data_IF_173674427183
#
_entry.id   IF_173674427183
#
_cell.length_a   1.000
_cell.length_b   1.000
_cell.length_c   1.000
_cell.angle_alpha   90.00
_cell.angle_beta   90.00
_cell.angle_gamma   90.00
#
_symmetry.space_group_name_H-M   'P 1'
#
loop_
_entity.id
_entity.type
_entity.pdbx_description
1 polymer ?
#
# COMPACT_ATOMS: atom_id res chain seq x y z
N UNK A 1 49.06 1.51 48.48
CA UNK A 1 48.17 1.98 49.14
C UNK A 1 47.68 3.45 49.03
N UNK A 2 46.04 4.02 48.96
CA UNK A 2 45.89 5.43 49.00
C UNK A 2 45.88 6.31 47.76
N UNK A 3 44.94 5.41 46.41
CA UNK A 3 44.28 6.19 45.32
C UNK A 3 43.17 5.47 44.50
N UNK A 4 43.03 4.23 45.04
CA UNK A 4 41.63 3.65 44.66
C UNK A 4 40.15 4.13 45.05
N UNK A 5 40.32 4.83 46.30
CA UNK A 5 38.68 4.65 47.05
C UNK A 5 38.30 5.99 47.27
N UNK A 6 38.94 7.01 46.39
CA UNK A 6 38.22 8.35 46.21
C UNK A 6 37.44 8.46 44.55
N UNK A 7 37.49 7.18 43.27
CA UNK A 7 36.29 7.01 42.81
C UNK A 7 34.89 7.12 43.21
N UNK A 8 34.77 5.87 43.65
CA UNK A 8 33.66 5.34 44.31
C UNK A 8 32.34 6.24 44.13
N UNK A 9 32.42 7.29 45.03
CA UNK A 9 31.13 8.22 45.50
C UNK A 9 30.32 8.94 44.68
N UNK A 10 31.85 9.55 43.44
CA UNK A 10 31.33 10.25 42.35
C UNK A 10 30.43 9.58 41.89
N UNK A 11 30.96 8.33 40.95
CA UNK A 11 30.49 7.48 39.98
C UNK A 11 29.04 7.58 41.02
N UNK A 12 28.81 6.96 42.15
CA UNK A 12 27.43 6.40 42.86
C UNK A 12 26.68 7.31 42.52
N UNK A 13 26.71 8.32 42.92
CA UNK A 13 26.34 10.05 42.98
C UNK A 13 26.18 10.37 41.30
N UNK A 14 26.18 9.99 40.90
CA UNK A 14 26.34 10.21 39.06
C UNK A 14 24.99 9.00 38.61
N UNK A 15 25.33 8.23 38.75
CA UNK A 15 24.14 6.69 38.56
C UNK A 15 22.89 6.86 39.89
N UNK A 16 22.55 7.47 40.61
CA UNK A 16 21.77 7.89 41.46
C UNK A 16 21.45 8.50 40.79
N UNK A 17 21.76 9.78 39.97
CA UNK A 17 20.83 11.07 39.33
C UNK A 17 20.63 10.75 38.20
N UNK A 18 21.15 9.82 37.81
CA UNK A 18 20.49 8.99 36.29
C UNK A 18 19.84 8.67 36.63
N UNK A 19 19.17 7.52 37.18
CA UNK A 19 18.54 6.49 38.10
C UNK A 19 16.77 7.52 38.36
N UNK A 20 17.58 8.40 39.29
CA UNK A 20 16.19 9.08 39.69
C UNK A 20 15.71 10.42 38.63
N UNK A 21 16.57 10.57 37.29
CA UNK A 21 15.79 11.01 36.48
C UNK A 21 15.49 10.22 35.12
N UNK A 22 16.00 9.17 35.33
CA UNK A 22 15.14 7.78 34.22
C UNK A 22 13.67 7.50 34.96
N UNK A 23 14.34 7.71 36.10
CA UNK A 23 12.53 7.01 37.26
C UNK A 23 11.71 8.29 36.94
N UNK A 24 11.72 9.96 37.22
CA UNK A 24 11.06 10.49 36.67
C UNK A 24 10.94 11.17 35.11
N UNK A 25 11.02 10.76 34.54
CA UNK A 25 11.56 11.16 32.94
C UNK A 25 9.84 10.55 32.59
N UNK A 26 8.80 11.20 31.77
CA UNK A 26 7.37 10.78 31.21
C UNK A 26 8.06 9.63 30.80
N UNK A 27 6.87 8.42 31.13
CA UNK A 27 6.79 6.84 30.59
C UNK A 27 7.38 7.49 28.84
N UNK A 28 8.59 7.04 28.28
CA UNK A 28 8.60 7.01 26.92
C UNK A 28 7.15 5.90 26.76
N UNK A 29 5.97 6.36 26.06
CA UNK A 29 4.98 5.53 25.17
C UNK A 29 5.79 5.29 24.01
N UNK A 30 6.06 3.58 23.99
CA UNK A 30 6.09 3.08 23.17
C UNK A 30 5.34 3.18 21.55
N UNK A 31 6.09 4.27 20.99
CA UNK A 31 4.91 4.98 19.79
C UNK A 31 5.50 3.46 19.10
N UNK A 32 4.79 2.74 19.01
CA UNK A 32 4.51 1.45 18.27
C UNK A 32 4.03 2.56 16.43
N UNK A 33 5.30 1.91 15.74
CA UNK A 33 5.11 2.82 14.43
C UNK A 33 3.62 2.41 13.62
N UNK A 34 2.38 2.43 14.20
CA UNK A 34 1.28 1.92 13.46
C UNK A 34 1.31 2.19 11.92
N UNK A 35 1.61 1.61 11.08
CA UNK A 35 1.64 1.20 9.71
C UNK A 35 1.03 2.89 8.94
N UNK A 36 1.54 3.72 8.38
CA UNK A 36 0.16 4.43 7.52
C UNK A 36 -1.02 4.02 6.73
N UNK A 37 -1.93 4.22 6.63
CA UNK A 37 -3.13 3.71 6.09
C UNK A 37 -2.44 2.78 4.82
N UNK A 38 -1.42 3.52 3.61
CA UNK A 38 -0.65 3.15 2.42
C UNK A 38 0.15 1.90 2.62
N UNK A 39 0.97 1.62 4.33
CA UNK A 39 1.59 0.84 4.54
C UNK A 39 0.92 -0.53 4.74
N UNK A 40 0.10 -0.26 5.32
CA UNK A 40 -0.95 -1.76 5.08
C UNK A 40 -1.72 -1.99 4.22
N UNK A 41 -2.02 -1.14 3.53
CA UNK A 41 -2.77 -1.36 2.17
C UNK A 41 -1.03 -1.52 1.02
N UNK A 42 0.10 -1.60 1.26
CA UNK A 42 1.01 -2.39 0.84
C UNK A 42 1.02 -3.78 1.19
N UNK A 43 1.32 -3.86 2.20
CA UNK A 43 1.30 -5.51 2.69
C UNK A 43 0.17 -5.69 2.59
N UNK A 44 -1.17 -5.87 2.91
CA UNK A 44 -2.38 -6.72 2.66
C UNK A 44 -2.62 -6.68 1.01
N UNK A 45 -1.61 -6.10 0.54
CA UNK A 45 -2.06 -6.53 -1.30
C UNK A 45 -0.76 -7.47 -1.70
N UNK A 46 0.49 -7.34 -1.23
CA UNK A 46 1.51 -8.31 -1.04
C UNK A 46 0.94 -9.68 -0.82
N UNK A 47 0.14 -9.50 0.73
CA UNK A 47 -0.08 -10.90 0.80
C UNK A 47 -0.93 -11.68 0.06
N UNK A 48 -2.26 -10.46 -0.31
CA UNK A 48 -3.11 -11.39 -0.80
C UNK A 48 -2.91 -11.73 -2.22
N UNK A 49 -1.60 -11.14 -2.58
CA UNK A 49 -0.95 -11.72 -3.71
C UNK A 49 -0.21 -13.30 -4.04
N UNK A 50 0.29 -13.58 -2.38
CA UNK A 50 0.99 -14.75 -2.06
C UNK A 50 -0.20 -15.88 -1.79
N UNK A 51 -1.39 -15.37 -1.48
CA UNK A 51 -2.27 -16.37 -1.42
C UNK A 51 -2.99 -16.50 -2.96
N UNK A 52 -2.37 -16.16 -4.25
CA UNK A 52 -2.85 -16.66 -5.04
C UNK A 52 -4.08 -15.61 -5.97
N UNK A 53 -4.10 -14.65 -5.49
CA UNK A 53 -5.03 -13.59 -6.02
C UNK A 53 -4.49 -12.92 -7.09
N UNK A 54 -5.14 -12.49 -8.26
CA UNK A 54 -4.21 -11.14 -9.47
C UNK A 54 -3.63 -10.31 -8.71
N UNK A 55 -3.09 -9.17 -9.59
CA UNK A 55 -2.61 -8.16 -9.09
C UNK A 55 -4.10 -7.20 -9.11
N UNK A 56 -5.09 -7.26 -9.96
CA UNK A 56 -6.27 -7.17 -9.95
C UNK A 56 -7.34 -6.98 -8.44
N UNK A 57 -7.35 -8.11 -8.16
CA UNK A 57 -7.95 -8.85 -6.96
C UNK A 57 -7.14 -8.14 -5.68
N UNK A 58 -5.99 -8.18 -5.68
CA UNK A 58 -5.00 -7.69 -4.54
C UNK A 58 -4.79 -6.29 -4.26
N UNK A 59 -5.21 -5.29 -5.20
CA UNK A 59 -5.75 -4.81 -5.19
C UNK A 59 -6.64 -3.77 -4.56
N UNK A 60 -7.80 -4.51 -5.30
CA UNK A 60 -9.00 -4.07 -4.69
C UNK A 60 -9.23 -5.20 -3.45
N UNK A 61 -8.99 -5.88 -3.15
CA UNK A 61 -8.90 -6.59 -1.74
C UNK A 61 -8.48 -5.64 -1.01
N UNK A 62 -7.12 -5.36 -0.40
CA UNK A 62 -6.39 -3.96 0.19
C UNK A 62 -7.02 -2.90 -0.05
N UNK A 63 -7.84 -2.59 -0.88
CA UNK A 63 -8.01 -0.95 -0.82
C UNK A 63 -9.64 -1.25 -0.10
N UNK A 64 -10.56 -2.22 -0.28
CA UNK A 64 -11.57 -2.27 0.48
C UNK A 64 -11.46 -2.37 1.49
N UNK A 65 -10.75 -3.18 2.47
CA UNK A 65 -10.41 -3.55 3.86
C UNK A 65 -9.56 -2.09 4.03
N UNK A 66 -8.84 -1.62 3.79
CA UNK A 66 -8.50 -0.27 4.52
C UNK A 66 -9.52 1.05 4.37
N UNK A 67 -10.39 0.77 3.47
CA UNK A 67 -11.25 1.74 3.57
C UNK A 67 -12.94 1.64 4.10
N UNK A 68 -13.01 0.26 4.03
CA UNK A 68 -14.14 -0.45 4.95
C UNK A 68 -15.48 -0.40 4.05
N UNK A 69 -14.59 -0.74 2.70
CA UNK A 69 -15.84 -0.69 1.74
C UNK A 69 -16.32 -2.05 1.14
N UNK A 70 -17.14 -2.33 1.31
CA UNK A 70 -17.91 -3.78 1.07
C UNK A 70 -18.00 -4.14 -0.49
N UNK A 71 -17.25 -4.79 -1.26
CA UNK A 71 -17.33 -5.11 -2.92
C UNK A 71 -18.10 -6.97 -3.17
N UNK A 72 -19.20 -6.65 -3.76
CA UNK A 72 -19.20 -8.14 -3.85
C UNK A 72 -18.62 -9.31 -4.49
N UNK A 73 -18.17 -10.58 -4.10
CA UNK A 73 -17.21 -11.15 -4.50
C UNK A 73 -17.56 -11.48 -5.90
N UNK A 74 -18.75 -11.71 -6.67
CA UNK A 74 -18.61 -11.56 -8.11
C UNK A 74 -17.78 -10.56 -8.89
N UNK A 75 -18.01 -9.03 -8.38
CA UNK A 75 -16.85 -8.47 -8.75
C UNK A 75 -15.03 -8.76 -8.53
N UNK A 76 -14.79 -9.32 -7.03
CA UNK A 76 -13.74 -9.78 -7.22
C UNK A 76 -13.21 -11.03 -7.86
N UNK A 77 -14.37 -11.79 -8.31
CA UNK A 77 -13.99 -12.95 -9.24
C UNK A 77 -13.76 -12.63 -10.60
N UNK A 78 -14.55 -11.78 -10.89
CA UNK A 78 -14.55 -11.29 -12.41
C UNK A 78 -12.94 -10.15 -12.80
N UNK A 79 -13.02 -9.72 -11.66
CA UNK A 79 -11.05 -8.96 -12.01
C UNK A 79 -10.16 -10.26 -12.15
N UNK A 80 -10.49 -11.33 -12.31
CA UNK A 80 -9.46 -12.75 -12.51
C UNK A 80 -9.25 -12.54 -13.58
N UNK A 81 -10.18 -12.04 -14.62
CA UNK A 81 -10.14 -11.77 -16.08
C UNK A 81 -8.62 -10.99 -16.46
N UNK A 82 -7.81 -9.92 -15.40
CA UNK A 82 -7.29 -8.96 -15.51
C UNK A 82 -6.01 -9.25 -15.91
N UNK A 83 -5.67 -10.44 -15.22
CA UNK A 83 -4.72 -12.16 -15.19
C UNK A 83 -3.39 -11.42 -16.57
N UNK A 84 -2.07 -10.88 -15.88
CA UNK A 84 -1.31 -10.75 -17.33
C UNK A 84 -1.57 -9.89 -18.19
N UNK A 85 -2.56 -8.61 -17.38
CA UNK A 85 -3.42 -7.56 -18.21
C UNK A 85 -3.98 -7.51 -19.20
N UNK A 86 -5.36 -8.32 -19.16
CA UNK A 86 -6.30 -9.06 -19.49
C UNK A 86 -5.72 -10.54 -20.28
N UNK A 87 -6.15 -11.41 -19.49
CA UNK A 87 -5.68 -12.88 -20.08
C UNK A 87 -4.59 -13.36 -21.00
N UNK A 88 -3.33 -12.57 -19.82
CA UNK A 88 -2.04 -12.70 -20.72
C UNK A 88 -1.98 -11.99 -21.99
N UNK A 89 -2.86 -11.01 -22.34
CA UNK A 89 -2.59 -10.09 -23.81
C UNK A 89 -1.49 -9.19 -23.93
N UNK A 90 -1.01 -8.80 -22.37
CA UNK A 90 -0.29 -7.98 -22.16
C UNK A 90 0.09 -6.26 -22.45
N UNK A 91 -1.72 -5.84 -22.21
CA UNK A 91 -2.36 -4.72 -22.20
C UNK A 91 -2.35 -4.01 -21.29
N UNK A 92 -3.34 -3.29 -20.70
CA UNK A 92 -3.16 -2.85 -19.15
C UNK A 92 -2.88 -3.74 -18.21
N UNK A 93 -1.67 -3.15 -17.28
CA UNK A 93 -1.51 -3.58 -16.32
C UNK A 93 -2.74 -3.85 -14.85
N UNK A 94 -2.71 -5.10 -14.74
CA UNK A 94 -4.29 -5.51 -13.82
C UNK A 94 -3.78 -5.00 -12.56
N UNK A 95 -3.03 -4.51 -11.84
CA UNK A 95 -2.87 -3.69 -10.84
C UNK A 95 -3.51 -2.11 -10.70
N UNK A 96 -2.97 -1.51 -12.40
CA UNK A 96 -3.76 -0.16 -12.22
C UNK A 96 -5.54 -0.49 -12.34
N UNK A 97 -5.90 -1.73 -13.26
CA UNK A 97 -7.05 -2.03 -13.51
C UNK A 97 -8.07 -1.91 -12.26
N UNK A 98 -7.25 -2.53 -11.29
CA UNK A 98 -8.17 -3.11 -10.35
C UNK A 98 -7.96 -1.89 -9.36
N UNK A 99 -7.10 -0.73 -9.32
CA UNK A 99 -7.12 0.39 -8.83
C UNK A 99 -8.04 1.60 -9.59
N UNK A 100 -8.82 1.17 -10.62
CA UNK A 100 -9.72 2.13 -11.39
C UNK A 100 -10.77 1.17 -11.29
N UNK A 101 -10.77 -0.06 -11.18
CA UNK A 101 -12.39 -0.86 -10.74
C UNK A 101 -12.79 0.00 -9.19
N UNK A 102 -11.52 -0.14 -8.32
CA UNK A 102 -12.17 0.76 -7.23
C UNK A 102 -12.37 2.14 -7.25
N UNK A 103 -11.89 2.79 -7.49
CA UNK A 103 -12.18 4.08 -8.18
C UNK A 103 -13.78 4.63 -8.22
N UNK A 104 -13.96 3.35 -9.64
CA UNK A 104 -15.18 3.75 -9.81
C UNK A 104 -16.51 3.19 -8.83
N UNK A 105 -15.67 2.04 -7.80
CA UNK A 105 -17.06 1.82 -6.69
C UNK A 105 -17.19 2.43 -5.56
N UNK A 106 -16.28 3.31 -5.58
CA UNK A 106 -16.11 4.39 -4.23
C UNK A 106 -16.74 5.52 -5.00
N UNK A 107 -17.07 6.07 -6.50
CA UNK A 107 -17.21 7.51 -6.86
C UNK A 107 -17.85 7.57 -7.90
N UNK A 108 -18.61 6.18 -8.45
CA UNK A 108 -19.28 6.88 -9.55
C UNK A 108 -20.68 6.67 -9.02
N UNK A 109 -21.47 7.38 -9.54
CA UNK A 109 -23.07 7.89 -9.49
C UNK A 109 -24.01 6.59 -10.41
N UNK A 110 -24.56 5.49 -9.74
CA UNK A 110 -25.30 4.80 -10.13
C UNK A 110 -27.00 5.52 -10.96
N UNK A 111 -27.24 6.31 -10.23
CA UNK A 111 -28.48 7.44 -10.91
C UNK A 111 -28.04 7.95 -11.64
N UNK A 112 -26.91 8.77 -12.05
CA UNK A 112 -26.65 9.79 -13.22
C UNK A 112 -25.28 8.79 -13.96
N UNK A 113 -25.28 7.95 -14.34
CA UNK A 113 -24.44 6.94 -14.84
C UNK A 113 -23.69 7.95 -16.52
N UNK A 114 -24.23 9.12 -16.81
CA UNK A 114 -23.43 9.96 -17.66
C UNK A 114 -22.53 11.10 -16.61
N UNK A 115 -22.86 11.35 -15.44
CA UNK A 115 -21.98 11.91 -14.63
C UNK A 115 -20.98 11.76 -14.14
N UNK A 116 -19.84 11.50 -14.82
CA UNK A 116 -18.76 10.59 -14.18
C UNK A 116 -17.70 11.71 -13.64
N UNK A 117 -18.08 12.76 -13.74
CA UNK A 117 -16.64 13.76 -13.98
C UNK A 117 -16.14 13.62 -12.50
N UNK A 118 -16.30 12.86 -11.51
CA UNK A 118 -15.38 12.60 -10.38
C UNK A 118 -14.33 11.62 -10.22
N UNK A 119 -15.10 10.23 -10.89
CA UNK A 119 -14.70 8.89 -11.28
C UNK A 119 -13.37 9.35 -12.49
N UNK A 120 -13.74 10.03 -13.49
CA UNK A 120 -12.81 10.19 -14.88
C UNK A 120 -11.43 11.09 -13.88
N UNK A 121 -11.66 11.50 -13.17
CA UNK A 121 -10.94 13.24 -12.55
C UNK A 121 -9.33 12.14 -11.54
N UNK A 122 -10.43 11.26 -10.92
CA UNK A 122 -9.69 10.56 -9.79
C UNK A 122 -8.98 9.05 -10.65
N UNK A 123 -9.47 8.61 -11.43
CA UNK A 123 -9.01 7.56 -12.72
C UNK A 123 -7.99 7.79 -13.09
N UNK A 124 -7.96 9.35 -14.02
CA UNK A 124 -6.92 9.97 -14.84
C UNK A 124 -5.67 10.13 -13.72
N UNK A 125 -6.35 10.89 -12.88
CA UNK A 125 -5.00 11.09 -11.84
C UNK A 125 -4.46 10.02 -11.63
N UNK A 126 -4.70 9.38 -11.10
CA UNK A 126 -4.43 7.96 -10.87
C UNK A 126 -3.82 7.29 -11.84
N UNK A 127 -3.95 7.00 -12.86
CA UNK A 127 -3.42 6.48 -14.45
C UNK A 127 -2.19 7.63 -14.31
N UNK A 128 -2.13 8.89 -14.23
CA UNK A 128 -0.76 9.58 -14.58
C UNK A 128 0.07 9.41 -13.53
N UNK A 129 -0.17 9.25 -12.02
CA UNK A 129 0.09 8.53 -10.75
C UNK A 129 1.01 7.24 -11.00
N UNK A 130 0.58 6.17 -11.70
CA UNK A 130 0.60 5.34 -11.93
C UNK A 130 2.18 4.97 -12.47
N UNK A 131 1.60 5.83 -13.76
CA UNK A 131 3.15 5.88 -15.09
C UNK A 131 3.81 6.82 -14.66
N UNK A 132 3.67 7.72 -14.00
CA UNK A 132 4.85 8.58 -13.34
C UNK A 132 5.64 7.47 -12.21
N UNK A 133 5.09 6.50 -11.68
CA UNK A 133 5.57 5.55 -10.86
C UNK A 133 6.45 4.57 -11.74
N UNK A 134 5.85 3.55 -12.34
CA UNK A 134 6.13 2.58 -12.78
C UNK A 134 6.55 2.70 -14.30
N UNK A 135 6.88 4.00 -14.87
CA UNK A 135 7.20 4.58 -16.25
C UNK A 135 6.07 4.03 -17.41
N UNK A 136 5.50 3.01 -17.20
CA UNK A 136 4.65 2.76 -18.34
C UNK A 136 3.06 2.06 -17.64
N UNK A 137 2.02 1.92 -18.38
CA UNK A 137 0.48 0.86 -17.55
C UNK A 137 0.17 -0.14 -18.34
N UNK A 138 1.48 -0.40 -19.86
CA UNK A 138 1.16 -1.74 -20.44
C UNK A 138 1.93 -2.73 -19.58
N UNK A 139 1.32 -3.83 -19.36
CA UNK A 139 1.61 -4.66 -18.69
C UNK A 139 3.20 -5.28 -19.32
N UNK A 140 3.06 -5.53 -20.83
CA UNK A 140 3.90 -6.29 -21.19
C UNK A 140 5.36 -5.31 -21.36
N UNK A 141 5.51 -4.33 -20.97
CA UNK A 141 6.52 -2.73 -21.18
C UNK A 141 6.74 -3.33 -19.25
N UNK A 142 6.12 -3.25 -18.74
CA UNK A 142 6.34 -3.38 -17.10
C UNK A 142 7.10 -4.67 -16.95
N UNK A 143 6.62 -5.93 -17.15
CA UNK A 143 7.26 -6.95 -17.85
C UNK A 143 8.62 -7.54 -18.83
N UNK A 144 8.91 -6.36 -19.45
CA UNK A 144 10.10 -6.83 -20.18
C UNK A 144 11.13 -7.69 -19.41
N UNK A 145 11.39 -8.41 -20.12
CA UNK A 145 12.76 -9.31 -19.58
C UNK A 145 11.56 -10.55 -18.81
N UNK A 146 11.23 -11.13 -19.13
CA UNK A 146 10.10 -11.94 -18.84
C UNK A 146 9.31 -12.64 -18.84
N UNK A 147 9.17 -14.08 -19.26
CA UNK A 147 8.31 -14.36 -20.16
C UNK A 147 6.95 -14.86 -19.00
N UNK A 148 5.67 -15.03 -19.50
CA UNK A 148 4.55 -15.05 -18.55
C UNK A 148 4.48 -16.26 -17.83
N UNK A 149 5.55 -17.55 -17.79
CA UNK A 149 5.51 -18.70 -17.18
C UNK A 149 6.78 -18.64 -16.01
N UNK A 150 7.38 -17.31 -16.24
CA UNK A 150 8.84 -17.22 -15.49
C UNK A 150 8.59 -16.51 -14.01
N UNK A 151 8.88 -17.20 -13.12
CA UNK A 151 8.57 -17.43 -11.54
C UNK A 151 9.00 -16.18 -11.24
N UNK A 152 10.58 -15.19 -11.76
CA UNK A 152 10.94 -14.16 -12.00
C UNK A 152 9.89 -12.81 -11.78
N UNK A 153 8.69 -13.48 -12.77
CA UNK A 153 7.89 -12.21 -12.87
C UNK A 153 6.80 -12.18 -11.64
N UNK A 154 6.35 -13.17 -10.93
CA UNK A 154 5.86 -13.05 -9.72
C UNK A 154 6.10 -11.88 -8.88
N UNK A 155 7.91 -11.80 -8.54
CA UNK A 155 8.67 -10.94 -7.77
C UNK A 155 7.44 -9.45 -8.23
N UNK A 156 8.28 -8.97 -9.01
CA UNK A 156 7.80 -7.55 -10.28
C UNK A 156 6.64 -7.48 -9.82
N UNK A 157 5.68 -8.56 -10.15
CA UNK A 157 4.03 -8.39 -9.99
C UNK A 157 3.70 -8.12 -8.87
N UNK A 158 4.35 -8.69 -7.48
CA UNK A 158 3.91 -8.45 -6.46
C UNK A 158 3.92 -7.26 -5.82
N UNK A 159 5.13 -6.71 -6.41
CA UNK A 159 6.05 -5.24 -5.85
C UNK A 159 5.33 -3.85 -6.93
N UNK A 160 4.92 -4.19 -8.00
CA UNK A 160 4.03 -2.45 -8.64
C UNK A 160 2.19 -3.36 -8.03
N UNK A 161 2.05 -4.47 -7.43
CA UNK A 161 0.50 -4.56 -7.13
C UNK A 161 0.64 -4.17 -5.54
N UNK A 162 1.23 -4.33 -5.10
CA UNK A 162 1.92 -3.73 -3.40
C UNK A 162 1.88 -2.35 -3.57
N UNK A 163 2.71 -1.61 -4.32
CA UNK A 163 2.99 -0.57 -4.18
C UNK A 163 1.94 0.53 -5.21
N UNK A 164 1.26 -0.15 -5.50
CA UNK A 164 -0.30 0.24 -6.21
C UNK A 164 -1.36 0.35 -5.76
N UNK A 165 -1.54 -0.61 -4.27
CA UNK A 165 -2.41 -0.11 -3.52
C UNK A 165 -2.22 1.06 -2.39
N UNK A 166 -0.58 0.86 -2.13
CA UNK A 166 -0.21 2.26 -1.21
C UNK A 166 -0.53 3.43 -2.14
N UNK A 167 -0.02 3.57 -3.32
CA UNK A 167 -0.43 4.87 -4.03
C UNK A 167 -1.69 4.82 -3.80
N UNK A 168 -2.78 4.14 -4.29
CA UNK A 168 -4.40 4.22 -4.39
C UNK A 168 -4.60 4.52 -3.00
N UNK A 169 -4.48 4.18 -1.84
CA UNK A 169 -5.25 4.19 -0.44
C UNK A 169 -4.24 5.86 -0.38
N UNK A 170 -3.08 6.23 -0.08
CA UNK A 170 -2.15 7.72 -0.26
C UNK A 170 -3.34 8.72 -0.84
N UNK A 171 -3.72 8.03 -2.46
CA UNK A 171 -3.77 9.25 -3.41
C UNK A 171 -5.58 9.79 -2.61
N UNK A 172 -5.96 8.46 -2.36
CA UNK A 172 -7.65 8.61 -2.13
C UNK A 172 -7.74 9.00 -0.54
N UNK A 173 -6.85 8.77 0.36
CA UNK A 173 -7.27 9.48 1.69
C UNK A 173 -6.78 11.10 1.63
N UNK A 174 -5.95 11.68 0.58
CA UNK A 174 -5.64 13.03 0.86
C UNK A 174 -6.67 13.55 0.22
N UNK A 175 -7.60 12.96 -0.54
CA UNK A 175 -8.60 13.34 -1.26
C UNK A 175 -9.73 13.44 0.02
N UNK A 176 -10.07 12.45 0.32
CA UNK A 176 -10.65 12.18 1.87
C UNK A 176 -11.28 12.99 3.13
N UNK A 177 -9.83 13.78 2.83
CA UNK A 177 -9.34 14.69 3.91
C UNK A 177 -9.49 16.20 3.62
N UNK A 178 -9.98 16.91 2.23
CA UNK A 178 -10.32 17.96 1.88
C UNK A 178 -11.95 18.29 2.23
N UNK A 179 -11.92 18.85 3.50
CA UNK A 179 -13.26 19.44 4.21
C UNK A 179 -14.11 19.73 2.60
#
# INVERSE_FOLDING_TARGET
>A
MLLENRRKPLVARIMDKIDKALDSAPQIIDVGVEPSRGDAAYERAAHCFDQGYNCAQSVMLSAAETFDVAIPAEIIKGAAAFTGGIGYCGCTCGALTGASLFIGVISADDKKPRKRTKTLDLSGRFHDRFKDTFKSTCCRVLRKGSDFKDKQADRRCKEITAMTARLLVDMVSKRMMVP
#
